data_IF_441891041003
#
_entry.id   IF_441891041003
#
_cell.length_a   1.000
_cell.length_b   1.000
_cell.length_c   1.000
_cell.angle_alpha   90.00
_cell.angle_beta   90.00
_cell.angle_gamma   90.00
#
_symmetry.space_group_name_H-M   'P 1'
#
loop_
_entity.id
_entity.type
_entity.pdbx_description
1 polymer ?
#
# COMPACT_ATOMS: atom_id res chain seq x y z
N UNK A 1 -6.52 -22.68 7.75
CA UNK A 1 -6.63 -22.37 6.41
C UNK A 1 -5.46 -21.21 6.29
N UNK A 2 -4.37 -21.76 5.60
CA UNK A 2 -3.21 -20.93 5.44
C UNK A 2 -3.07 -19.47 4.79
N UNK A 3 -2.26 -18.72 5.51
CA UNK A 3 -2.23 -17.29 5.07
C UNK A 3 -2.51 -17.12 3.23
N UNK A 4 -3.68 -17.10 2.79
CA UNK A 4 -3.98 -16.87 1.40
C UNK A 4 -3.83 -15.92 0.81
N UNK A 5 -3.80 -14.69 1.86
CA UNK A 5 -3.72 -13.01 1.71
C UNK A 5 -2.10 -13.00 1.58
N UNK A 6 -1.57 -13.38 1.89
CA UNK A 6 -0.02 -13.09 2.02
C UNK A 6 0.61 -13.17 0.85
N UNK A 7 0.10 -14.16 -0.56
CA UNK A 7 0.58 -14.33 -1.64
C UNK A 7 -0.10 -14.21 -2.89
N UNK A 8 -1.45 -12.89 -1.92
CA UNK A 8 -2.27 -12.36 -3.52
C UNK A 8 -1.64 -10.97 -3.59
N UNK A 9 -1.76 -10.48 -4.95
CA UNK A 9 -0.56 -9.21 -5.07
C UNK A 9 -2.20 -8.34 -4.89
N UNK A 10 -3.11 -8.39 -4.77
CA UNK A 10 -4.34 -7.69 -4.04
C UNK A 10 -4.68 -7.26 -2.97
N UNK A 11 -4.52 -8.42 -2.41
CA UNK A 11 -4.13 -8.42 -0.59
C UNK A 11 -2.83 -7.42 -0.20
N UNK A 12 -1.83 -7.47 -0.36
CA UNK A 12 -0.94 -6.63 -0.58
C UNK A 12 -1.12 -5.42 -0.62
N UNK A 13 -1.72 -5.27 -2.11
CA UNK A 13 -1.65 -3.49 -2.44
C UNK A 13 -2.86 -2.96 -1.55
N UNK A 14 -4.03 -3.69 -1.34
CA UNK A 14 -4.98 -2.99 -0.60
C UNK A 14 -4.30 -3.26 0.83
N UNK A 15 -3.56 -3.60 1.69
CA UNK A 15 -2.96 -3.32 3.21
C UNK A 15 -2.19 -2.04 3.09
N UNK A 16 -1.02 -2.32 2.00
CA UNK A 16 -0.22 -1.41 1.72
C UNK A 16 -0.75 0.28 1.47
N UNK A 17 -2.05 0.07 0.42
CA UNK A 17 -2.64 1.46 0.50
C UNK A 17 -3.39 2.01 1.77
N UNK A 18 -3.79 0.74 2.59
CA UNK A 18 -4.64 0.81 3.48
C UNK A 18 -3.50 1.61 4.63
N UNK A 19 -2.25 1.20 4.59
CA UNK A 19 -1.20 1.80 5.68
C UNK A 19 -0.70 3.23 5.58
N UNK A 20 -0.49 3.60 3.96
CA UNK A 20 -0.05 4.54 3.46
C UNK A 20 -1.68 5.70 3.94
N UNK A 21 -2.61 4.99 3.55
CA UNK A 21 -3.51 6.48 4.04
C UNK A 21 -3.96 6.67 5.61
N UNK A 22 -3.62 5.55 6.30
CA UNK A 22 -3.60 5.96 7.76
C UNK A 22 -2.57 7.00 8.23
N UNK A 23 -0.73 6.60 7.35
CA UNK A 23 -0.17 7.51 8.03
C UNK A 23 -0.11 8.98 7.13
N UNK A 24 -0.39 9.32 6.07
CA UNK A 24 -0.99 10.60 5.65
C UNK A 24 -2.29 11.39 6.42
N UNK A 25 -3.42 10.36 6.79
CA UNK A 25 -4.24 10.86 8.14
C UNK A 25 -3.77 11.62 9.21
N UNK A 26 -2.69 10.69 9.89
CA UNK A 26 -2.19 10.36 11.13
C UNK A 26 -0.67 11.69 11.35
N UNK A 27 -0.29 11.90 10.00
CA UNK A 27 1.19 12.45 10.15
C UNK A 27 1.40 13.57 9.23
N UNK A 28 0.19 13.60 8.16
CA UNK A 28 0.16 14.65 6.96
C UNK A 28 0.64 14.17 5.72
N UNK A 29 0.44 14.47 4.60
CA UNK A 29 1.08 14.15 3.04
C UNK A 29 2.24 14.28 3.33
N UNK A 30 3.11 14.85 3.54
CA UNK A 30 4.63 14.94 4.05
C UNK A 30 5.25 13.57 4.06
N UNK A 31 4.71 13.20 5.29
CA UNK A 31 4.89 11.48 6.16
C UNK A 31 5.71 10.56 5.19
N UNK A 32 5.19 10.64 3.98
CA UNK A 32 5.16 9.35 3.24
C UNK A 32 6.01 9.60 1.94
N UNK A 33 7.21 10.79 2.60
CA UNK A 33 8.02 10.91 0.84
C UNK A 33 9.16 10.15 1.14
N UNK A 34 9.38 10.15 2.30
CA UNK A 34 10.53 8.87 2.25
C UNK A 34 9.77 7.41 1.83
N UNK A 35 9.21 6.75 1.95
CA UNK A 35 8.56 5.98 1.64
C UNK A 35 8.50 6.09 -0.28
N UNK A 36 8.59 7.08 -0.62
CA UNK A 36 8.14 7.07 -2.11
C UNK A 36 9.65 7.56 -2.84
N UNK A 37 10.58 7.78 -1.94
CA UNK A 37 11.25 8.10 -2.58
C UNK A 37 12.46 6.75 -2.55
N UNK A 38 12.60 5.84 -1.23
CA UNK A 38 13.39 4.69 -1.21
C UNK A 38 11.74 3.87 -1.16
N UNK A 39 11.46 3.28 -1.92
CA UNK A 39 10.27 2.60 -1.59
C UNK A 39 10.96 0.82 -1.56
N UNK A 40 12.08 0.63 -1.80
CA UNK A 40 12.86 -0.76 -1.85
C UNK A 40 13.51 -1.04 -0.24
N UNK A 41 13.53 -0.15 0.29
CA UNK A 41 13.90 -0.40 1.72
C UNK A 41 13.04 -1.30 2.66
N UNK A 42 13.56 -1.78 3.55
CA UNK A 42 12.18 -3.02 4.62
C UNK A 42 11.31 -1.99 5.39
N UNK A 43 12.33 -1.09 6.11
CA UNK A 43 10.97 0.18 6.60
C UNK A 43 10.16 0.64 5.78
N UNK A 44 10.13 0.65 4.93
CA UNK A 44 9.20 1.78 3.74
C UNK A 44 8.20 1.00 3.86
N UNK A 45 7.04 1.45 3.60
CA UNK A 45 5.35 0.90 3.47
C UNK A 45 5.57 -0.22 2.52
N UNK A 46 5.82 0.13 1.17
CA UNK A 46 5.89 -0.89 0.34
C UNK A 46 7.16 -2.18 0.87
N UNK A 47 8.24 -2.09 1.48
CA UNK A 47 8.58 -3.40 1.90
C UNK A 47 7.90 -4.15 2.88
N UNK A 48 7.16 -3.33 4.01
CA UNK A 48 6.01 -4.57 4.84
C UNK A 48 5.18 -5.56 4.13
N UNK A 49 5.23 -4.94 2.33
CA UNK A 49 4.08 -5.63 1.74
C UNK A 49 5.07 -6.20 0.28
N UNK A 50 6.16 -7.21 0.25
CA UNK A 50 6.98 -7.20 -0.58
C UNK A 50 6.39 -7.69 -2.22
N UNK A 51 5.45 -8.13 -2.33
CA UNK A 51 4.49 -8.07 -3.36
C UNK A 51 4.18 -6.39 -4.41
N UNK A 52 4.42 -6.02 -3.55
CA UNK A 52 3.92 -4.16 -4.01
C UNK A 52 5.16 -3.94 -4.43
N UNK A 53 6.18 -4.20 -4.44
CA UNK A 53 7.72 -3.92 -5.44
C UNK A 53 7.50 -4.31 -6.57
N UNK A 54 6.85 -5.34 -6.71
CA UNK A 54 6.76 -5.78 -8.23
C UNK A 54 6.56 -4.81 -9.53
N UNK A 55 7.62 -4.16 -10.30
CA UNK A 55 6.96 -3.58 -11.37
C UNK A 55 5.87 -3.97 -12.18
N UNK A 56 5.35 -3.22 -12.75
CA UNK A 56 5.33 -1.84 -13.18
C UNK A 56 4.25 -1.05 -11.64
N UNK A 57 3.61 -1.84 -10.73
CA UNK A 57 2.98 -0.88 -10.12
C UNK A 57 3.45 -0.53 -9.13
N UNK A 58 4.47 -0.57 -8.95
CA UNK A 58 5.46 0.31 -7.56
C UNK A 58 5.53 1.85 -8.15
N UNK A 59 6.09 1.48 -9.54
CA UNK A 59 6.16 3.06 -10.11
C UNK A 59 5.02 3.76 -10.51
N UNK A 60 3.66 3.43 -10.81
CA UNK A 60 2.32 3.56 -10.80
C UNK A 60 2.25 4.89 -9.74
N UNK A 61 2.38 3.78 -8.54
CA UNK A 61 1.97 4.16 -7.34
C UNK A 61 2.68 5.30 -6.52
N UNK A 62 4.07 5.20 -6.76
CA UNK A 62 5.07 6.30 -6.35
C UNK A 62 4.71 7.50 -7.43
N UNK A 63 4.69 7.19 -8.66
CA UNK A 63 4.29 8.80 -9.01
C UNK A 63 3.27 9.81 -8.68
N UNK A 64 1.95 8.90 -8.84
CA UNK A 64 0.64 9.29 -8.20
C UNK A 64 0.76 9.97 -6.62
N UNK A 65 1.58 8.94 -5.73
CA UNK A 65 1.91 9.76 -4.54
C UNK A 65 2.61 10.81 -4.80
N UNK A 66 3.98 10.75 -5.67
CA UNK A 66 4.48 11.99 -5.76
C UNK A 66 3.59 12.87 -6.62
N UNK A 67 2.70 13.19 -7.23
CA UNK A 67 1.64 14.27 -7.50
C UNK A 67 0.95 14.60 -6.36
N UNK A 68 0.29 13.52 -5.45
CA UNK A 68 -0.12 14.35 -4.26
C UNK A 68 0.83 15.25 -3.15
N UNK A 69 2.12 14.74 -3.35
CA UNK A 69 3.02 15.23 -2.32
C UNK A 69 3.69 16.31 -2.75
N UNK A 70 3.53 16.94 -4.20
CA UNK A 70 4.17 17.67 -4.65
C UNK A 70 3.13 19.51 -5.00
N UNK A 71 1.92 18.42 -4.42
CA UNK A 71 0.46 19.60 -3.95
C UNK A 71 0.14 20.05 -5.58
N UNK A 72 0.79 18.95 -6.54
CA UNK A 72 0.05 19.39 -7.88
C UNK A 72 -1.60 18.62 -8.16
N UNK A 73 -1.86 17.93 -6.80
CA UNK A 73 -3.06 17.08 -6.52
C UNK A 73 -4.21 18.45 -6.37
N UNK A 74 -3.61 19.24 -5.57
CA UNK A 74 -4.65 20.55 -5.22
C UNK A 74 -5.57 21.06 -6.39
N UNK A 75 -5.06 21.04 -7.40
CA UNK A 75 -6.44 21.01 -8.30
C UNK A 75 -7.24 20.12 -9.00
N UNK A 76 -8.35 20.73 -8.36
CA UNK A 76 -9.69 19.34 -9.26
C UNK A 76 -9.57 18.70 -10.15
N UNK A 77 -9.27 17.23 -10.13
CA UNK A 77 -9.61 16.45 -11.64
C UNK A 77 -8.12 16.61 -12.31
N UNK A 78 -6.77 17.14 -11.96
CA UNK A 78 -5.53 16.61 -12.28
C UNK A 78 -5.36 15.27 -12.04
N UNK A 79 -5.91 14.65 -10.70
CA UNK A 79 -5.01 13.25 -10.22
C UNK A 79 -6.10 11.90 -11.14
N UNK A 80 -7.45 12.60 -11.45
CA UNK A 80 -8.29 11.49 -12.07
C UNK A 80 -7.59 11.85 -13.86
N UNK A 81 -7.60 12.91 -14.63
CA UNK A 81 -6.73 12.91 -15.40
C UNK A 81 -5.42 12.06 -15.78
N UNK A 82 -4.82 12.15 -14.47
CA UNK A 82 -3.27 11.48 -14.39
C UNK A 82 -3.65 10.04 -14.30
N UNK A 83 -4.35 9.55 -13.33
CA UNK A 83 -4.97 7.95 -12.94
C UNK A 83 -5.49 7.26 -14.79
N UNK A 84 -6.26 8.49 -14.72
CA UNK A 84 -6.82 7.50 -16.43
C UNK A 84 -6.18 7.12 -17.38
N UNK A 85 -5.43 8.20 -17.51
CA UNK A 85 -4.41 8.20 -18.62
C UNK A 85 -2.96 7.52 -18.64
N UNK A 86 -2.55 7.51 -17.10
CA UNK A 86 -1.40 5.83 -17.02
C UNK A 86 -2.25 4.51 -17.19
N UNK A 87 -3.45 4.27 -16.52
CA UNK A 87 -3.86 2.80 -16.75
C UNK A 87 -4.26 3.08 -18.15
N UNK A 88 -5.17 3.32 -19.02
CA UNK A 88 -5.16 3.72 -20.51
C UNK A 88 -3.93 3.55 -21.49
N UNK A 89 -2.89 4.14 -21.00
CA UNK A 89 -1.29 4.49 -21.86
C UNK A 89 -1.10 3.18 -21.45
N UNK A 90 -1.07 2.53 -20.18
CA UNK A 90 -0.77 1.04 -19.91
C UNK A 90 -1.01 -0.36 -21.59
N UNK A 91 -2.17 0.11 -21.39
CA UNK A 91 -2.48 -0.55 -22.82
C UNK A 91 -2.03 -0.60 -23.98
N UNK A 92 -1.43 0.09 -24.42
CA UNK A 92 -0.80 0.86 -25.51
C UNK A 92 1.25 0.73 -25.31
N UNK A 93 1.42 0.44 -24.15
CA UNK A 93 3.06 1.04 -24.25
C UNK A 93 3.96 -0.58 -23.68
N UNK A 94 4.57 -1.13 -24.49
CA UNK A 94 4.98 -2.21 -25.04
C UNK A 94 5.52 -2.52 -23.13
N UNK A 95 6.10 -2.05 -22.51
CA UNK A 95 6.56 -2.18 -21.13
C UNK A 95 5.30 -2.38 -19.93
N UNK A 96 4.16 -2.17 -20.28
CA UNK A 96 3.28 -2.31 -19.21
C UNK A 96 2.19 -3.23 -19.91
N UNK A 97 2.54 -4.13 -20.92
CA UNK A 97 1.42 -4.73 -21.55
C UNK A 97 1.35 -6.30 -20.90
N UNK A 98 2.02 -6.33 -20.26
CA UNK A 98 1.69 -7.89 -18.99
C UNK A 98 1.33 -7.80 -17.86
N UNK A 99 1.45 -6.05 -17.62
CA UNK A 99 0.79 -5.93 -16.18
C UNK A 99 -0.90 -6.54 -16.53
N UNK A 100 -1.49 -6.63 -14.98
CA UNK A 100 -2.70 -6.82 -14.78
C UNK A 100 -3.52 -5.50 -14.64
N UNK A 101 -4.38 -5.39 -15.32
CA UNK A 101 -5.52 -4.26 -15.03
C UNK A 101 -6.06 -4.00 -14.13
N UNK A 102 -6.68 -5.17 -13.82
CA UNK A 102 -7.50 -5.08 -12.55
C UNK A 102 -6.71 -4.57 -11.15
N UNK A 103 -5.33 -5.19 -11.07
CA UNK A 103 -4.54 -4.56 -9.94
C UNK A 103 -4.02 -2.86 -10.25
N UNK A 104 -3.77 -2.68 -11.26
CA UNK A 104 -3.83 -1.13 -11.70
C UNK A 104 -4.72 -0.39 -10.94
N UNK A 105 -6.00 -0.58 -11.67
CA UNK A 105 -7.26 -0.41 -11.63
C UNK A 105 -7.78 -0.32 -9.66
N UNK A 106 -7.03 -1.25 -9.60
CA UNK A 106 -7.13 -1.30 -7.79
C UNK A 106 -6.49 0.06 -7.35
N UNK A 107 -4.78 -0.15 -7.49
CA UNK A 107 -4.09 1.25 -7.06
C UNK A 107 -4.89 2.35 -7.27
N UNK A 108 -5.04 2.87 -8.63
CA UNK A 108 -5.89 3.82 -9.27
C UNK A 108 -6.66 4.67 -8.50
N UNK A 109 -7.98 3.58 -8.34
CA UNK A 109 -9.33 4.05 -8.05
C UNK A 109 -8.42 4.10 -6.16
N UNK A 110 -8.10 3.41 -5.24
CA UNK A 110 -8.12 3.44 -4.50
C UNK A 110 -7.34 4.61 -3.71
N UNK A 111 -5.83 5.21 -4.72
CA UNK A 111 -5.63 6.21 -4.11
C UNK A 111 -6.27 7.56 -4.73
N UNK A 112 -7.23 7.56 -5.80
CA UNK A 112 -7.63 8.90 -5.87
C UNK A 112 -8.72 9.00 -4.65
N UNK A 113 -9.85 7.86 -4.46
CA UNK A 113 -10.22 8.20 -3.09
C UNK A 113 -9.06 8.84 -1.90
N UNK A 114 -8.25 8.57 -1.57
CA UNK A 114 -7.66 9.16 -0.69
C UNK A 114 -6.96 10.38 -0.76
N UNK A 115 -6.65 10.92 -2.28
CA UNK A 115 -6.39 12.09 -2.64
C UNK A 115 -7.48 13.11 -2.14
N UNK A 116 -8.99 12.42 -2.27
CA UNK A 116 -9.85 13.18 -2.36
C UNK A 116 -10.38 13.62 -0.93
N UNK A 117 -9.49 12.76 -0.16
CA UNK A 117 -9.38 12.48 1.93
C UNK A 117 -10.57 11.25 1.97
N UNK A 118 -10.93 10.98 1.33
CA UNK A 118 -11.55 9.84 2.25
C UNK A 118 -11.24 8.84 3.30
N UNK A 119 -12.15 7.98 4.12
CA UNK A 119 -11.45 7.12 4.87
C UNK A 119 -10.52 6.24 4.17
N UNK A 120 -9.26 5.92 4.81
CA UNK A 120 -8.58 4.54 4.09
C UNK A 120 -9.67 3.45 3.81
N UNK A 121 -10.20 2.92 5.16
CA UNK A 121 -11.47 1.87 5.02
C UNK A 121 -12.76 1.93 3.44
N UNK A 122 -12.96 3.27 2.91
CA UNK A 122 -13.87 3.66 2.09
C UNK A 122 -13.06 3.80 1.18
N UNK A 123 -11.55 4.13 0.99
CA UNK A 123 -10.93 4.11 0.21
C UNK A 123 -10.72 2.63 -0.70
N UNK A 124 -10.71 1.28 0.31
CA UNK A 124 -10.29 0.15 0.27
C UNK A 124 -11.10 -0.76 -0.75
N UNK A 125 -12.59 -0.21 -0.15
CA UNK A 125 -13.93 -0.75 -0.42
C UNK A 125 -13.76 -0.47 -1.93
N UNK A 126 -13.49 0.88 -2.60
CA UNK A 126 -13.75 1.14 -3.74
C UNK A 126 -12.76 0.24 -4.64
N UNK A 127 -11.39 0.47 -3.89
CA UNK A 127 -10.25 -0.91 -4.81
C UNK A 127 -10.52 -1.96 -4.84
N UNK A 128 -11.65 -2.85 -3.45
CA UNK A 128 -11.98 -3.94 -3.74
C UNK A 128 -13.07 -4.08 -5.25
N UNK A 129 -13.45 -3.17 -5.23
CA UNK A 129 -14.80 -3.45 -6.38
C UNK A 129 -13.75 -3.25 -8.08
N UNK A 130 -12.81 -3.15 -8.38
CA UNK A 130 -11.84 -3.41 -9.34
C UNK A 130 -11.53 -5.04 -9.28
N UNK A 131 -11.37 -5.46 -8.29
CA UNK A 131 -10.93 -7.14 -8.36
C UNK A 131 -11.85 -8.29 -8.82
N UNK A 132 -10.94 -8.87 -9.71
CA UNK A 132 -11.80 -10.39 -10.19
C UNK A 132 -12.54 -10.94 -9.00
N UNK A 133 -13.87 -11.68 -8.94
CA UNK A 133 -15.13 -12.19 -8.68
C UNK A 133 -14.13 -13.47 -8.04
N UNK A 134 -13.35 -14.19 -8.71
CA UNK A 134 -12.54 -15.25 -7.58
C UNK A 134 -12.00 -15.14 -6.85
N UNK A 135 -10.94 -13.58 -6.92
CA UNK A 135 -10.21 -13.32 -5.93
C UNK A 135 -10.66 -12.42 -5.30
N UNK A 136 -11.28 -11.68 -5.37
CA UNK A 136 -12.31 -10.79 -4.69
C UNK A 136 -12.28 -11.06 -3.19
N UNK A 137 -12.23 -10.21 -2.31
CA UNK A 137 -12.27 -10.42 -0.73
C UNK A 137 -13.68 -10.41 -0.30
N UNK A 138 -14.05 -10.97 0.50
CA UNK A 138 -15.39 -9.92 1.21
C UNK A 138 -15.50 -9.10 1.75
N UNK A 139 -16.51 -8.09 2.01
CA UNK A 139 -16.23 -7.11 2.82
C UNK A 139 -16.10 -6.98 3.84
N UNK A 140 -16.47 -8.33 5.01
CA UNK A 140 -16.05 -8.71 6.18
C UNK A 140 -14.54 -9.08 6.42
N UNK A 141 -14.44 -9.79 5.94
CA UNK A 141 -13.07 -10.44 5.54
C UNK A 141 -11.81 -9.50 5.12
N UNK A 142 -12.01 -8.68 4.45
CA UNK A 142 -11.16 -7.73 4.63
C UNK A 142 -11.13 -6.54 5.22
N UNK A 143 -12.73 -6.26 5.84
CA UNK A 143 -12.47 -5.54 6.99
C UNK A 143 -11.80 -5.65 8.00
N UNK A 144 -11.95 -6.98 8.45
CA UNK A 144 -11.37 -7.53 9.83
C UNK A 144 -10.01 -7.51 9.54
N UNK A 145 -9.38 -8.13 8.35
CA UNK A 145 -7.41 -8.03 7.94
C UNK A 145 -7.18 -6.74 8.43
N UNK A 146 -8.28 -5.87 7.45
CA UNK A 146 -7.39 -4.05 7.67
C UNK A 146 -7.28 -3.75 9.05
N UNK A 147 -8.33 -4.04 10.23
CA UNK A 147 -8.49 -4.03 11.30
C UNK A 147 -6.97 -4.46 12.21
N UNK A 148 -6.71 -5.83 12.07
CA UNK A 148 -5.78 -6.59 12.61
C UNK A 148 -4.19 -5.78 11.95
N UNK A 149 -4.30 -5.59 10.47
CA UNK A 149 -2.95 -5.00 9.93
C UNK A 149 -3.09 -3.57 10.79
N UNK A 150 -4.21 -2.88 10.94
CA UNK A 150 -3.46 -1.75 12.01
C UNK A 150 -3.73 -1.62 13.86
N UNK A 151 -3.75 -2.53 14.27
CA UNK A 151 -3.00 -2.56 15.57
C UNK A 151 -2.46 -3.51 15.30
N UNK A 152 -1.44 -4.60 14.23
CA UNK A 152 0.00 -4.88 14.13
C UNK A 152 0.94 -3.81 13.76
N UNK A 153 0.10 -2.69 13.03
CA UNK A 153 0.79 -1.60 13.04
C UNK A 153 0.99 -0.09 13.77
N UNK A 154 0.60 -0.44 14.97
CA UNK A 154 -0.12 0.12 16.33
C UNK A 154 1.35 -0.51 17.31
N UNK A 155 1.79 -1.73 17.24
CA UNK A 155 2.80 -2.21 17.83
C UNK A 155 4.14 -1.66 17.48
N UNK A 156 4.62 -0.52 17.62
CA UNK A 156 6.56 -0.51 17.32
C UNK A 156 7.25 -1.85 18.08
N UNK A 157 7.45 -2.41 16.49
CA UNK A 157 8.45 -3.14 17.06
C UNK A 157 9.55 -2.42 17.38
N UNK A 158 9.55 -1.71 18.31
CA UNK A 158 10.99 -0.79 18.61
C UNK A 158 12.06 -2.22 19.06
N UNK A 159 13.12 -1.23 18.89
CA UNK A 159 14.43 -2.21 18.96
C UNK A 159 14.34 -2.81 20.07
N UNK A 160 13.91 -1.95 21.75
CA UNK A 160 13.55 -2.70 22.76
C UNK A 160 12.43 -3.58 23.22
N UNK A 161 11.20 -3.67 22.09
CA UNK A 161 10.18 -5.04 21.88
C UNK A 161 10.95 -6.10 21.86
N UNK A 162 11.58 -6.04 20.69
CA UNK A 162 12.53 -7.38 20.12
C UNK A 162 13.75 -7.60 21.18
N UNK A 163 14.39 -6.71 21.85
CA UNK A 163 15.14 -6.83 22.88
C UNK A 163 14.64 -7.63 23.91
N UNK A 164 12.95 -7.17 24.26
CA UNK A 164 12.65 -7.77 25.78
C UNK A 164 12.25 -9.12 25.21
N UNK A 165 11.61 -9.27 23.49
CA UNK A 165 11.46 -10.81 23.00
C UNK A 165 12.41 -11.75 23.23
N UNK A 166 13.56 -11.05 22.85
CA UNK A 166 14.99 -12.12 22.74
C UNK A 166 15.38 -12.46 24.21
N UNK A 167 14.87 -11.27 25.47
CA UNK A 167 15.28 -11.66 26.93
C UNK A 167 14.30 -12.49 27.39
N UNK A 168 13.29 -12.41 26.79
CA UNK A 168 11.91 -13.61 27.49
C UNK A 168 12.30 -14.99 26.91
N UNK A 169 12.93 -14.73 25.69
CA UNK A 169 13.45 -16.05 24.65
C UNK A 169 14.34 -16.86 25.99
N UNK A 170 15.19 -16.12 26.35
CA UNK A 170 16.91 -16.38 27.00
C UNK A 170 18.00 -16.57 26.12
N UNK A 171 17.83 -15.41 24.81
CA UNK A 171 18.59 -15.14 24.10
C UNK A 171 19.67 -13.99 24.50
N UNK A 172 20.61 -14.24 25.02
CA UNK A 172 21.49 -13.20 25.79
C UNK A 172 22.08 -12.63 24.58
N UNK A 173 22.58 -11.47 24.10
CA UNK A 173 22.94 -10.86 22.78
C UNK A 173 24.71 -10.81 23.16
N UNK A 174 25.23 -11.61 23.43
CA UNK A 174 26.67 -11.77 23.73
C UNK A 174 26.99 -12.79 23.01
N UNK A 175 27.03 -12.56 21.32
CA UNK A 175 28.09 -13.17 20.22
C UNK A 175 27.44 -12.17 19.15
N UNK A 176 27.37 -11.10 18.39
CA UNK A 176 27.99 -10.56 17.60
C UNK A 176 29.36 -9.10 17.99
N UNK A 177 30.40 -9.61 17.93
CA UNK A 177 31.24 -8.65 17.71
C UNK A 177 31.62 -8.84 15.97
#
# INVERSE_FOLDING_TARGET
MGNCHQSSPYWAWLGCLYAIGLKIRREGLLAIEEDIVHPHQEDSLFGKYPLTRKQPYLDFACDTLRMMVDGMAQHSGRIDLYLDNAVRANRRQWFWRRANENLLQLIAITLRMLSDGHHPNIACEFGRQAIPFAQRPTFDDMGAWLKEQRASSRIPLSKERIAAFLQSIGADGTDVQ
#
